data_IF_256212996011
#
_entry.id   IF_256212996011
#
_cell.length_a   1.000
_cell.length_b   1.000
_cell.length_c   1.000
_cell.angle_alpha   90.00
_cell.angle_beta   90.00
_cell.angle_gamma   90.00
#
_symmetry.space_group_name_H-M   'P 1'
#
loop_
_entity.id
_entity.type
_entity.pdbx_description
1 polymer ?
#
# COMPACT_ATOMS: atom_id res chain seq x y z
N UNK A 1 9.18 28.48 -8.14
CA UNK A 1 10.77 28.84 -7.27
C UNK A 1 10.43 30.40 -6.33
N UNK A 2 10.86 29.93 -5.18
CA UNK A 2 10.62 31.44 -4.37
C UNK A 2 11.73 31.82 -3.76
N UNK A 3 12.70 32.80 -4.34
CA UNK A 3 13.68 33.60 -3.65
C UNK A 3 13.22 34.34 -2.72
N UNK A 4 14.35 33.89 -1.46
CA UNK A 4 14.07 34.95 -0.52
C UNK A 4 15.57 35.37 0.25
N UNK A 5 16.05 36.63 -0.24
CA UNK A 5 17.26 36.94 0.76
C UNK A 5 16.84 36.75 2.27
N UNK A 6 18.03 36.13 2.87
CA UNK A 6 18.34 36.25 4.13
C UNK A 6 19.62 37.22 4.66
N UNK A 7 19.28 38.73 5.18
CA UNK A 7 20.02 39.22 5.62
C UNK A 7 20.78 38.76 7.03
N UNK A 8 22.31 38.70 6.70
CA UNK A 8 23.37 38.08 8.02
C UNK A 8 23.32 39.02 9.15
N UNK A 9 23.05 38.38 10.53
CA UNK A 9 23.46 39.71 11.34
C UNK A 9 24.78 39.31 11.92
N UNK A 10 25.55 40.73 12.21
CA UNK A 10 26.53 40.55 12.50
C UNK A 10 27.87 40.17 11.89
N UNK A 11 27.76 40.68 10.26
CA UNK A 11 28.99 41.07 9.53
C UNK A 11 28.96 42.07 9.05
N UNK A 12 30.22 42.87 8.41
CA UNK A 12 30.01 44.31 7.82
C UNK A 12 30.02 44.07 6.25
N UNK A 13 29.67 42.84 5.64
CA UNK A 13 29.40 42.68 4.06
C UNK A 13 29.42 41.19 3.62
N UNK A 14 28.31 40.64 3.52
CA UNK A 14 28.23 39.10 2.89
C UNK A 14 26.43 38.65 2.88
N UNK A 15 26.17 37.54 2.07
CA UNK A 15 24.98 37.86 1.88
C UNK A 15 24.69 36.18 1.72
N UNK A 16 23.96 35.13 2.08
CA UNK A 16 23.71 34.04 2.19
C UNK A 16 22.90 34.25 0.66
N UNK A 17 23.45 33.23 -0.31
CA UNK A 17 22.46 32.89 -1.28
C UNK A 17 21.97 31.53 -1.26
N UNK A 18 20.48 31.53 -0.93
CA UNK A 18 19.93 30.18 -0.15
C UNK A 18 19.28 29.66 -1.56
N UNK A 19 19.60 28.62 -2.30
CA UNK A 19 18.46 28.09 -3.42
C UNK A 19 18.06 26.83 -2.80
N UNK A 20 16.85 27.08 -2.60
CA UNK A 20 15.72 25.59 -2.10
C UNK A 20 15.47 24.96 -3.09
N UNK A 21 16.26 23.98 -3.46
CA UNK A 21 16.14 22.54 -3.52
C UNK A 21 15.33 21.38 -3.51
N UNK A 22 14.12 21.70 -3.97
CA UNK A 22 13.03 20.45 -2.75
C UNK A 22 13.60 19.43 -3.88
N UNK A 23 14.57 18.76 -2.86
CA UNK A 23 14.48 17.55 -3.17
C UNK A 23 13.13 16.83 -2.53
N UNK A 24 12.31 16.70 -3.54
CA UNK A 24 11.05 15.53 -4.16
C UNK A 24 11.92 14.48 -4.17
N UNK A 25 11.57 13.36 -2.70
CA UNK A 25 12.27 12.40 -2.58
C UNK A 25 11.68 11.65 -3.98
N UNK A 26 12.74 11.55 -4.91
CA UNK A 26 12.16 10.66 -6.33
C UNK A 26 11.11 9.40 -5.76
N UNK A 27 10.49 9.59 -5.55
CA UNK A 27 9.40 7.94 -5.02
C UNK A 27 9.90 7.08 -6.26
N UNK A 28 10.85 6.26 -5.21
CA UNK A 28 11.64 5.57 -6.05
C UNK A 28 10.68 4.42 -6.35
N UNK A 29 11.05 4.78 -8.36
CA UNK A 29 10.01 3.69 -9.45
C UNK A 29 10.38 2.87 -8.67
N UNK A 30 9.83 1.89 -7.64
CA UNK A 30 9.49 0.52 -7.77
C UNK A 30 9.06 0.23 -9.19
N UNK A 31 10.07 -0.77 -9.54
CA UNK A 31 9.66 -1.87 -10.82
C UNK A 31 7.98 -1.12 -10.95
N UNK A 32 7.90 -0.80 -12.27
CA UNK A 32 6.11 -0.80 -12.65
C UNK A 32 6.01 -2.09 -12.97
N UNK A 33 5.63 -2.71 -11.33
CA UNK A 33 4.04 -3.62 -10.91
C UNK A 33 3.23 -2.82 -10.82
N UNK A 34 2.01 -2.33 -12.35
CA UNK A 34 0.64 -1.45 -12.07
C UNK A 34 0.73 -2.28 -10.59
N UNK A 35 0.08 -0.96 -9.86
CA UNK A 35 -0.46 -1.14 -8.35
C UNK A 35 -1.90 -1.58 -8.50
N UNK A 36 -1.43 -2.82 -8.25
CA UNK A 36 -3.03 -3.70 -8.90
C UNK A 36 -3.72 -3.37 -7.97
N UNK A 37 -4.82 -3.03 -8.67
CA UNK A 37 -5.70 -2.59 -7.67
C UNK A 37 -6.18 -3.50 -6.26
N UNK A 38 -6.35 -2.95 -5.43
CA UNK A 38 -6.45 -3.71 -4.08
C UNK A 38 -7.72 -5.06 -5.06
N UNK A 39 -8.79 -4.52 -5.76
CA UNK A 39 -9.81 -5.48 -6.33
C UNK A 39 -8.97 -6.77 -7.33
N UNK A 40 -8.17 -6.73 -8.08
CA UNK A 40 -7.42 -7.70 -8.60
C UNK A 40 -6.57 -8.02 -8.18
N UNK A 41 -5.97 -7.75 -6.54
CA UNK A 41 -4.94 -8.84 -5.90
C UNK A 41 -5.79 -9.99 -5.26
N UNK A 42 -7.18 -9.30 -4.41
CA UNK A 42 -8.23 -10.05 -4.17
C UNK A 42 -8.34 -11.18 -4.91
N UNK A 43 -9.48 -11.04 -6.00
CA UNK A 43 -9.77 -11.81 -7.44
C UNK A 43 -8.73 -12.68 -7.88
N UNK A 44 -7.30 -12.16 -7.62
CA UNK A 44 -6.26 -13.31 -7.96
C UNK A 44 -6.26 -14.32 -6.90
N UNK A 45 -6.16 -14.15 -5.47
CA UNK A 45 -6.10 -14.72 -4.23
C UNK A 45 -7.24 -15.43 -4.79
N UNK A 46 -8.82 -15.28 -4.52
CA UNK A 46 -9.58 -16.04 -4.76
C UNK A 46 -9.96 -17.17 -5.83
N UNK A 47 -9.27 -16.68 -7.17
CA UNK A 47 -9.11 -17.26 -8.51
C UNK A 47 -8.34 -18.40 -8.20
N UNK A 48 -7.25 -18.59 -7.60
CA UNK A 48 -6.10 -19.29 -7.08
C UNK A 48 -6.62 -20.58 -6.19
N UNK A 49 -7.24 -19.96 -5.11
CA UNK A 49 -8.12 -21.03 -4.50
C UNK A 49 -9.45 -21.97 -5.13
N UNK A 50 -9.89 -20.75 -5.93
CA UNK A 50 -10.63 -21.64 -6.45
C UNK A 50 -10.27 -22.87 -7.30
N UNK A 51 -8.99 -22.68 -8.07
CA UNK A 51 -8.63 -23.65 -9.09
C UNK A 51 -8.06 -24.66 -8.18
N UNK A 52 -7.46 -24.74 -7.04
CA UNK A 52 -6.68 -25.42 -6.16
C UNK A 52 -8.20 -26.05 -5.70
N UNK A 53 -9.21 -25.64 -5.18
CA UNK A 53 -10.48 -26.59 -5.03
C UNK A 53 -10.91 -27.64 -5.63
N UNK A 54 -11.22 -26.88 -7.29
CA UNK A 54 -11.71 -27.79 -8.23
C UNK A 54 -10.38 -29.13 -8.31
N UNK A 55 -8.85 -28.77 -8.71
CA UNK A 55 -7.75 -29.60 -8.87
C UNK A 55 -7.91 -30.72 -7.57
N UNK A 56 -8.66 -30.59 -6.21
CA UNK A 56 -8.60 -30.99 -5.31
C UNK A 56 -9.83 -32.20 -5.34
N UNK A 57 -10.77 -31.43 -5.73
CA UNK A 57 -12.47 -32.05 -6.66
C UNK A 57 -12.25 -33.38 -7.71
N UNK A 58 -10.77 -33.08 -8.68
CA UNK A 58 -10.35 -33.53 -9.73
C UNK A 58 -9.72 -35.23 -8.93
N UNK A 59 -9.21 -35.44 -8.22
CA UNK A 59 -8.14 -35.83 -7.63
C UNK A 59 -9.02 -36.70 -6.84
N UNK A 60 -9.93 -36.34 -5.68
CA UNK A 60 -11.07 -37.11 -5.46
C UNK A 60 -11.86 -37.79 -6.62
N UNK A 61 -12.16 -37.26 -7.62
CA UNK A 61 -12.99 -38.01 -8.67
C UNK A 61 -12.61 -39.10 -9.03
N UNK A 62 -10.60 -38.96 -9.68
CA UNK A 62 -9.64 -39.90 -10.03
C UNK A 62 -9.41 -40.93 -8.79
N UNK A 63 -10.11 -40.87 -7.76
CA UNK A 63 -9.32 -41.98 -6.81
C UNK A 63 -7.88 -41.78 -6.52
N UNK A 64 -7.37 -40.03 -6.76
CA UNK A 64 -5.73 -40.34 -6.27
C UNK A 64 -5.78 -39.54 -5.41
N UNK A 65 -6.34 -40.19 -4.31
CA UNK A 65 -5.98 -39.76 -3.24
C UNK A 65 -4.58 -39.35 -2.36
N UNK A 66 -3.48 -39.91 -2.98
CA UNK A 66 -2.44 -39.33 -2.52
C UNK A 66 -1.96 -38.17 -3.15
N UNK A 67 -2.25 -37.42 -3.87
CA UNK A 67 -1.81 -36.35 -4.90
C UNK A 67 -2.60 -35.19 -4.06
N UNK A 68 -3.90 -35.34 -3.00
CA UNK A 68 -4.50 -34.39 -2.21
C UNK A 68 -3.80 -33.28 -1.07
N UNK A 69 -2.28 -33.55 -0.44
CA UNK A 69 -1.82 -33.25 0.37
C UNK A 69 -1.11 -31.90 -0.38
N UNK A 70 -0.63 -31.94 -1.41
CA UNK A 70 -0.14 -31.16 -2.10
C UNK A 70 -1.17 -30.02 -2.46
N UNK A 71 -2.15 -29.88 -3.11
CA UNK A 71 -3.08 -28.66 -2.93
C UNK A 71 -3.71 -28.89 -2.23
N UNK A 72 -3.86 -28.80 -0.96
CA UNK A 72 -4.78 -28.64 0.01
C UNK A 72 -3.50 -28.04 1.03
N UNK A 73 -2.07 -28.41 0.34
CA UNK A 73 -1.23 -27.79 1.46
C UNK A 73 -1.08 -26.22 0.96
N UNK A 74 -1.04 -26.08 -0.40
CA UNK A 74 -0.50 -25.03 -1.33
C UNK A 74 -2.35 -24.20 -0.87
N UNK A 75 -3.39 -24.62 -1.07
CA UNK A 75 -4.70 -23.94 -0.37
C UNK A 75 -4.56 -22.93 0.73
N UNK A 76 -3.57 -23.85 1.97
CA UNK A 76 -3.68 -23.46 3.08
C UNK A 76 -2.71 -22.27 3.28
N UNK A 77 -1.88 -22.15 2.19
CA UNK A 77 -0.90 -20.95 1.97
C UNK A 77 -1.63 -19.48 1.29
N UNK A 78 -2.44 -20.12 0.33
CA UNK A 78 -3.33 -19.24 0.07
C UNK A 78 -4.54 -18.42 0.50
N UNK A 79 -4.67 -19.18 1.91
CA UNK A 79 -6.02 -18.60 2.66
C UNK A 79 -4.90 -17.69 3.76
N UNK A 80 -3.62 -18.34 4.32
CA UNK A 80 -3.20 -17.34 5.04
C UNK A 80 -2.94 -15.92 4.45
N UNK A 81 -2.37 -16.05 2.69
CA UNK A 81 -1.92 -14.85 2.17
C UNK A 81 -3.16 -13.90 2.20
N UNK A 82 -4.48 -14.75 2.26
CA UNK A 82 -6.03 -13.74 1.61
C UNK A 82 -6.11 -13.04 3.16
N UNK A 83 -5.83 -13.90 4.51
CA UNK A 83 -6.00 -13.20 5.36
C UNK A 83 -5.18 -12.01 5.56
N UNK A 84 -3.94 -12.15 5.84
CA UNK A 84 -2.65 -10.76 5.91
C UNK A 84 -3.20 -9.90 4.95
N UNK A 85 -3.49 -9.98 3.48
CA UNK A 85 -4.09 -9.13 2.77
C UNK A 85 -5.40 -8.42 3.08
N UNK A 86 -5.95 -8.98 3.93
CA UNK A 86 -7.28 -8.73 4.47
C UNK A 86 -6.74 -7.68 5.28
N UNK A 87 -6.06 -8.02 6.51
CA UNK A 87 -5.06 -7.00 7.52
C UNK A 87 -4.49 -6.10 6.66
N UNK A 88 -4.10 -5.96 6.00
CA UNK A 88 -3.66 -4.69 5.41
C UNK A 88 -4.80 -3.86 4.66
N UNK A 89 -5.42 -4.37 4.15
CA UNK A 89 -6.66 -3.75 3.68
C UNK A 89 -7.33 -2.52 4.72
N UNK A 90 -7.45 -3.52 6.09
CA UNK A 90 -7.98 -2.94 7.20
C UNK A 90 -7.48 -1.70 7.40
N UNK A 91 -6.17 -1.62 7.56
CA UNK A 91 -5.02 -1.24 7.82
C UNK A 91 -5.31 0.42 7.21
N UNK A 92 -5.22 0.11 5.69
CA UNK A 92 -5.46 1.41 4.59
C UNK A 92 -6.12 1.78 5.23
N UNK A 93 -7.53 1.92 5.23
CA UNK A 93 -8.95 1.48 5.50
C UNK A 93 -8.90 2.75 7.08
N UNK A 94 -8.07 1.92 7.79
CA UNK A 94 -8.06 3.04 9.24
C UNK A 94 -7.11 4.69 8.94
N UNK A 95 -6.00 4.14 8.17
CA UNK A 95 -5.45 5.45 7.54
C UNK A 95 -5.66 6.17 7.00
N UNK A 96 -6.82 6.16 6.12
CA UNK A 96 -7.20 6.92 5.45
C UNK A 96 -8.54 7.49 6.21
N UNK A 97 -9.55 7.20 7.11
CA UNK A 97 -10.62 7.66 8.43
C UNK A 97 -9.63 8.63 9.23
N UNK A 98 -8.71 7.92 9.56
CA UNK A 98 -7.69 9.09 10.30
C UNK A 98 -7.08 10.59 9.78
N UNK A 99 -6.36 10.31 8.30
CA UNK A 99 -6.64 11.09 7.45
C UNK A 99 -7.76 12.48 7.30
N UNK A 100 -8.99 11.95 7.56
CA UNK A 100 -9.76 12.46 7.01
C UNK A 100 -10.59 12.80 8.31
N UNK A 101 -10.81 12.52 9.26
CA UNK A 101 -10.65 13.06 10.55
C UNK A 101 -9.71 14.06 11.26
N UNK A 102 -7.91 14.19 10.94
CA UNK A 102 -7.37 15.00 10.97
C UNK A 102 -7.94 16.95 9.98
N UNK A 103 -8.09 16.59 8.79
CA UNK A 103 -8.87 17.58 7.64
C UNK A 103 -9.91 17.91 8.11
N UNK A 104 -11.14 17.28 8.64
CA UNK A 104 -12.43 17.83 9.63
C UNK A 104 -11.62 18.92 10.61
N UNK A 105 -11.07 17.97 11.15
CA UNK A 105 -10.60 18.86 12.66
C UNK A 105 -9.50 20.02 11.95
N UNK A 106 -8.70 19.93 11.07
CA UNK A 106 -8.60 21.46 10.59
C UNK A 106 -9.20 22.74 10.38
N UNK A 107 -10.05 21.83 9.10
CA UNK A 107 -11.59 22.70 8.27
C UNK A 107 -12.26 23.90 9.64
N UNK A 108 -12.20 22.62 10.61
CA UNK A 108 -13.10 23.65 12.00
C UNK A 108 -11.89 24.70 12.86
N UNK A 109 -11.49 24.64 13.08
CA UNK A 109 -10.39 25.15 13.87
C UNK A 109 -10.33 26.46 12.48
N UNK A 110 -9.95 26.53 11.18
CA UNK A 110 -9.82 27.45 10.66
C UNK A 110 -11.20 28.37 10.29
N UNK A 111 -12.19 27.95 10.71
CA UNK A 111 -13.41 28.87 10.28
C UNK A 111 -13.80 29.65 11.93
N UNK A 112 -13.13 29.28 13.03
CA UNK A 112 -13.36 29.92 14.15
C UNK A 112 -12.08 30.73 14.70
N UNK A 113 -11.76 31.45 13.32
CA UNK A 113 -10.23 32.01 13.50
C UNK A 113 -10.91 33.43 12.48
#
# INVERSE_FOLDING_TARGET
>A
MADKWIPLQGVKRGEIHVQVTRKVPELEKRPSVDPESPLTKAHQISSQMKQMMIKVQYLIEDSNLEGIPAPLSELETLQDMQEEYMVQLLNKIKDLVGIFELVAFRSRRSSQS
#
